data_IF_001480246153
#
_entry.id   IF_001480246153
#
_cell.length_a   1.000
_cell.length_b   1.000
_cell.length_c   1.000
_cell.angle_alpha   90.00
_cell.angle_beta   90.00
_cell.angle_gamma   90.00
#
_symmetry.space_group_name_H-M   'P 1'
#
loop_
_entity.id
_entity.type
_entity.pdbx_description
1 polymer ?
#
# COMPACT_ATOMS: atom_id res chain seq x y z
N UNK A 1 -14.73 15.42 11.78
CA UNK A 1 -13.98 16.34 11.60
C UNK A 1 -13.50 16.38 9.93
N UNK A 2 -13.30 17.15 9.09
CA UNK A 2 -12.39 18.01 8.04
C UNK A 2 -12.34 16.57 6.92
N UNK A 3 -13.27 15.93 6.27
CA UNK A 3 -13.09 15.40 5.30
C UNK A 3 -12.97 15.76 3.83
N UNK A 4 -12.00 16.72 3.87
CA UNK A 4 -11.80 18.04 2.82
C UNK A 4 -10.43 18.66 2.78
N UNK A 5 -9.99 17.85 1.89
CA UNK A 5 -8.66 18.52 1.03
C UNK A 5 -7.53 18.06 -0.15
N UNK A 6 -8.33 16.39 -0.04
CA UNK A 6 -7.64 15.69 -0.95
C UNK A 6 -8.20 16.02 -2.37
N UNK A 7 -7.63 16.41 -3.38
CA UNK A 7 -8.32 16.74 -4.93
C UNK A 7 -8.11 14.97 -5.44
N UNK A 8 -8.35 14.32 -5.12
CA UNK A 8 -8.51 12.71 -5.38
C UNK A 8 -9.33 11.79 -4.22
N UNK A 9 -10.00 10.38 -4.38
CA UNK A 9 -10.51 10.08 -3.03
C UNK A 9 -8.82 9.32 -2.81
N UNK A 10 -9.01 9.32 -1.19
CA UNK A 10 -7.70 8.93 -0.53
C UNK A 10 -6.97 7.19 -1.59
N UNK A 11 -8.31 6.44 -1.62
CA UNK A 11 -8.26 5.45 -2.01
C UNK A 11 -8.18 5.19 -3.79
N UNK A 12 -8.47 5.90 -4.31
CA UNK A 12 -7.60 6.15 -5.64
C UNK A 12 -6.17 6.80 -5.91
N UNK A 13 -5.82 7.25 -4.54
CA UNK A 13 -4.50 7.72 -4.51
C UNK A 13 -3.52 6.82 -4.40
N UNK A 14 -4.07 5.65 -3.39
CA UNK A 14 -3.29 4.43 -2.75
C UNK A 14 -3.58 3.37 -4.20
N UNK A 15 -4.36 3.49 -4.73
CA UNK A 15 -4.54 2.50 -5.98
C UNK A 15 -3.55 2.74 -6.71
N UNK A 16 -3.52 3.91 -7.15
CA UNK A 16 -2.46 4.52 -8.18
C UNK A 16 -1.03 4.44 -7.48
N UNK A 17 -1.03 4.50 -6.53
CA UNK A 17 0.59 4.09 -6.11
C UNK A 17 1.03 3.06 -5.88
N UNK A 18 0.39 1.98 -5.77
CA UNK A 18 0.36 0.42 -5.81
C UNK A 18 0.25 0.20 -7.36
N UNK A 19 -0.63 0.57 -7.78
CA UNK A 19 -0.51 0.57 -9.54
C UNK A 19 1.14 0.69 -10.08
N UNK A 20 1.59 1.54 -9.98
CA UNK A 20 3.01 2.30 -9.93
C UNK A 20 4.41 1.30 -9.35
N UNK A 21 4.13 1.38 -7.96
CA UNK A 21 4.70 0.05 -7.48
C UNK A 21 5.06 -1.51 -8.03
N UNK A 22 3.80 -1.73 -8.32
CA UNK A 22 3.83 -2.70 -8.71
C UNK A 22 3.96 -3.31 -9.95
N UNK A 23 3.63 -2.29 -11.03
CA UNK A 23 4.15 -2.54 -12.48
C UNK A 23 4.87 -1.84 -12.98
N UNK A 24 5.40 -0.43 -12.75
CA UNK A 24 6.34 0.19 -13.38
C UNK A 24 7.76 0.18 -12.44
N UNK A 25 7.69 -0.37 -10.75
CA UNK A 25 8.91 -0.22 -10.36
C UNK A 25 9.36 -1.80 -9.98
N UNK A 26 8.70 -2.89 -10.67
CA UNK A 26 8.98 -4.06 -10.27
C UNK A 26 8.59 -5.20 -11.56
N UNK A 27 9.32 -5.97 -12.42
CA UNK A 27 8.54 -6.24 -13.38
C UNK A 27 7.71 -7.17 -13.44
N UNK A 28 6.63 -7.10 -12.64
CA UNK A 28 5.12 -7.94 -12.68
C UNK A 28 4.65 -7.12 -13.80
N UNK A 29 5.01 -8.25 -14.92
CA UNK A 29 3.66 -7.82 -16.23
C UNK A 29 2.88 -8.86 -15.96
N UNK A 30 1.78 -7.60 -16.56
CA UNK A 30 0.98 -8.13 -16.86
C UNK A 30 0.33 -9.22 -17.24
N UNK A 31 0.05 -10.87 -16.58
CA UNK A 31 0.34 -11.72 -17.19
C UNK A 31 -1.64 -11.87 -17.36
N UNK A 32 -2.23 -12.48 -18.54
CA UNK A 32 -3.21 -12.21 -18.76
C UNK A 32 -3.40 -13.95 -18.95
N UNK A 33 -2.75 -14.81 -18.13
CA UNK A 33 -3.18 -16.27 -17.48
C UNK A 33 -4.39 -16.34 -16.46
N UNK A 34 -4.99 -17.25 -17.12
CA UNK A 34 -6.42 -17.36 -16.54
C UNK A 34 -6.05 -18.07 -15.26
N UNK A 35 -5.59 -17.92 -14.41
CA UNK A 35 -5.03 -18.05 -13.05
C UNK A 35 -4.01 -17.55 -12.43
N UNK A 36 -4.46 -16.33 -13.08
CA UNK A 36 -3.53 -14.89 -11.82
C UNK A 36 -3.99 -14.72 -10.47
N UNK A 37 -3.25 -15.00 -9.39
CA UNK A 37 -3.81 -14.35 -8.34
C UNK A 37 -4.24 -12.91 -8.00
N UNK A 38 -5.22 -13.05 -7.46
CA UNK A 38 -6.25 -11.73 -7.38
C UNK A 38 -5.66 -11.44 -6.40
N UNK A 39 -5.32 -9.55 -6.01
CA UNK A 39 -4.97 -9.22 -5.01
C UNK A 39 -6.10 -8.10 -4.47
N UNK A 40 -6.88 -8.63 -3.65
CA UNK A 40 -7.75 -7.19 -2.66
C UNK A 40 -7.54 -6.77 -2.10
N UNK A 41 -7.72 -5.34 -1.80
CA UNK A 41 -6.90 -4.13 -0.61
C UNK A 41 -8.36 -3.65 -0.27
N UNK A 42 -7.43 -2.57 0.99
CA UNK A 42 -9.01 -1.86 1.84
C UNK A 42 -8.08 -1.10 2.83
N UNK A 43 -8.62 0.29 2.43
CA UNK A 43 -7.41 1.22 3.25
C UNK A 43 -8.32 1.24 4.03
N UNK A 44 -7.40 0.85 5.41
CA UNK A 44 -8.00 0.96 7.39
C UNK A 44 -8.03 2.31 7.52
N UNK A 45 -7.07 2.99 6.92
CA UNK A 45 -6.41 4.94 7.70
C UNK A 45 -5.45 5.29 6.61
N UNK A 46 -6.31 6.56 6.53
CA UNK A 46 -5.37 7.33 5.35
C UNK A 46 -5.79 8.93 6.19
N UNK A 47 -4.55 9.13 7.34
CA UNK A 47 -4.54 10.32 8.36
C UNK A 47 -3.41 10.95 8.92
N UNK A 48 -3.70 11.89 9.03
CA UNK A 48 -2.64 13.10 10.10
C UNK A 48 -2.52 12.28 11.71
N UNK A 49 -1.92 11.59 11.82
CA UNK A 49 -1.71 11.11 13.83
C UNK A 49 -0.97 12.62 14.26
N UNK A 50 -1.98 13.22 15.56
CA UNK A 50 -1.17 14.25 15.96
C UNK A 50 -0.17 13.62 17.24
N UNK A 51 -1.13 12.47 17.74
CA UNK A 51 -0.66 11.86 19.32
C UNK A 51 -0.38 10.40 19.02
N UNK A 52 0.61 9.75 19.63
CA UNK A 52 1.73 10.25 20.12
C UNK A 52 2.74 11.34 19.32
N UNK A 53 3.03 11.36 18.29
CA UNK A 53 3.85 11.64 17.31
C UNK A 53 2.71 12.37 16.23
N UNK A 54 3.50 13.30 15.52
CA UNK A 54 2.74 14.15 14.68
C UNK A 54 3.65 13.28 13.35
N UNK A 55 2.11 12.54 13.00
CA UNK A 55 2.79 11.39 11.57
C UNK A 55 1.55 11.80 10.80
N UNK A 56 1.87 11.50 9.01
CA UNK A 56 1.01 11.02 8.31
C UNK A 56 1.02 9.28 8.73
N UNK A 57 -0.27 8.84 8.75
CA UNK A 57 -0.38 7.32 8.55
C UNK A 57 -0.84 6.91 7.77
N UNK A 58 -0.45 5.95 7.39
CA UNK A 58 -1.46 5.15 6.16
C UNK A 58 -1.35 3.02 6.84
N UNK A 59 -2.79 2.97 6.88
CA UNK A 59 -2.98 1.44 7.05
C UNK A 59 -3.68 0.76 5.89
N UNK A 60 -3.42 -0.13 5.21
CA UNK A 60 -3.74 -1.11 4.48
C UNK A 60 -4.29 -2.79 5.21
N UNK A 61 -5.31 -2.74 4.51
CA UNK A 61 -5.44 -4.39 4.40
C UNK A 61 -5.38 -5.22 3.36
N UNK A 62 -5.10 -6.47 3.43
CA UNK A 62 -4.73 -6.75 1.96
C UNK A 62 -5.26 -8.53 2.19
N UNK A 63 -5.57 -8.98 1.14
CA UNK A 63 -5.90 -10.26 0.78
C UNK A 63 -5.43 -10.80 -0.39
N UNK A 64 -4.69 -11.63 -0.56
CA UNK A 64 -4.01 -12.26 -1.56
C UNK A 64 -4.94 -13.40 -2.16
N UNK A 65 -5.19 -13.59 -3.18
CA UNK A 65 -5.98 -15.32 -3.37
C UNK A 65 -6.21 -15.42 -4.61
N UNK A 66 -6.22 -16.83 -4.76
CA UNK A 66 -5.84 -17.41 -6.17
C UNK A 66 -7.59 -18.03 -6.27
N UNK A 67 -8.16 -18.60 -7.35
CA UNK A 67 -9.35 -18.99 -7.61
C UNK A 67 -9.97 -19.85 -6.69
N UNK A 68 -8.90 -20.29 -5.91
CA UNK A 68 -9.35 -21.83 -5.20
C UNK A 68 -9.06 -21.46 -3.39
N UNK A 69 -7.93 -20.84 -2.98
CA UNK A 69 -7.58 -20.52 -1.77
C UNK A 69 -7.10 -19.26 -1.53
N UNK A 70 -6.73 -18.79 -0.13
CA UNK A 70 -6.42 -17.31 -0.04
C UNK A 70 -4.87 -17.64 0.26
N UNK A 71 -4.13 -17.16 -0.67
CA UNK A 71 -2.44 -17.21 -0.39
C UNK A 71 -1.77 -16.73 0.57
N UNK A 72 -2.34 -15.25 1.08
CA UNK A 72 -1.77 -14.54 2.09
C UNK A 72 -2.99 -13.43 2.54
N UNK A 73 -3.08 -13.21 4.05
CA UNK A 73 -3.71 -11.91 4.23
C UNK A 73 -3.39 -11.15 5.71
N UNK A 74 -3.14 -9.98 4.77
CA UNK A 74 -2.83 -9.31 6.62
C UNK A 74 -2.79 -7.90 6.39
N UNK A 75 -2.42 -7.23 7.34
CA UNK A 75 -2.37 -5.68 7.64
C UNK A 75 -1.00 -5.11 7.50
N UNK A 76 -0.78 -4.11 7.14
CA UNK A 76 0.04 -3.43 6.81
C UNK A 76 0.26 -1.94 7.05
N UNK A 77 0.68 -1.41 8.16
CA UNK A 77 0.86 0.27 8.81
C UNK A 77 1.83 0.58 8.74
N UNK A 78 2.32 1.69 7.69
CA UNK A 78 2.96 2.57 7.94
C UNK A 78 2.95 4.24 8.43
N UNK A 79 3.89 4.55 8.94
CA UNK A 79 3.71 5.82 9.30
C UNK A 79 4.97 6.65 9.48
N UNK A 80 5.01 8.23 8.74
CA UNK A 80 5.90 8.92 8.84
C UNK A 80 5.48 9.85 9.21
N UNK A 81 7.10 10.55 10.01
CA UNK A 81 6.77 11.89 10.25
C UNK A 81 6.94 13.01 9.71
N UNK A 82 5.83 13.85 10.16
CA UNK A 82 5.66 14.95 9.53
C UNK A 82 6.94 16.21 9.91
N UNK A 83 7.77 16.32 8.78
CA UNK A 83 8.82 17.39 9.22
C UNK A 83 8.48 18.54 8.33
N UNK A 84 8.23 18.91 9.59
CA UNK A 84 7.93 20.72 8.97
C UNK A 84 6.58 21.22 9.50
N UNK A 85 6.33 22.48 8.86
CA UNK A 85 4.59 23.25 9.33
C UNK A 85 3.93 23.28 8.66
N UNK A 86 2.67 23.19 8.10
CA UNK A 86 1.33 23.54 7.12
C UNK A 86 1.41 22.21 6.92
N UNK A 87 0.20 22.39 5.52
CA UNK A 87 -0.69 21.13 5.59
C UNK A 87 0.46 20.52 4.05
N UNK A 88 1.53 21.11 3.39
CA UNK A 88 2.79 20.26 2.38
C UNK A 88 2.89 19.29 3.36
N UNK A 89 3.91 19.43 4.53
CA UNK A 89 4.56 19.00 5.51
C UNK A 89 3.37 17.86 5.30
N UNK A 90 2.16 17.87 5.95
CA UNK A 90 1.23 16.48 5.90
C UNK A 90 1.23 15.46 4.93
N UNK A 91 0.77 16.06 3.67
CA UNK A 91 0.48 15.85 2.78
C UNK A 91 2.16 14.88 2.30
N UNK A 92 3.45 15.11 2.42
CA UNK A 92 4.45 14.67 2.11
C UNK A 92 4.65 13.72 2.83
N UNK A 93 4.41 13.84 4.34
CA UNK A 93 4.32 12.44 5.21
C UNK A 93 3.29 11.71 4.96
N UNK A 94 1.86 11.48 4.42
CA UNK A 94 1.30 10.66 4.05
C UNK A 94 1.62 9.94 2.94
N UNK A 95 2.30 10.53 2.25
CA UNK A 95 2.60 10.41 0.67
C UNK A 95 4.12 9.15 0.68
N UNK A 96 4.80 9.56 1.76
CA UNK A 96 5.84 8.75 1.76
C UNK A 96 5.59 7.60 2.91
N UNK A 97 4.21 7.73 3.98
CA UNK A 97 3.84 6.33 4.44
C UNK A 97 3.05 5.63 3.01
N UNK A 98 1.99 6.11 2.57
CA UNK A 98 1.89 5.47 1.66
C UNK A 98 2.33 4.98 0.89
N UNK A 99 3.54 5.65 0.64
CA UNK A 99 4.90 4.55 -0.75
C UNK A 99 5.29 3.43 0.16
N UNK A 100 5.81 3.59 1.71
CA UNK A 100 6.68 2.29 2.19
C UNK A 100 5.33 1.35 2.66
N UNK A 101 4.39 1.85 2.54
CA UNK A 101 2.93 0.70 3.12
C UNK A 101 2.90 0.15 1.27
N UNK A 102 2.74 0.71 -0.01
CA UNK A 102 2.69 0.19 -1.54
C UNK A 102 4.20 -1.10 -1.13
N UNK A 103 5.14 -0.56 -0.76
CA UNK A 103 6.32 -1.10 -1.16
C UNK A 103 6.28 -2.35 -0.21
N UNK A 104 6.10 -2.64 1.03
CA UNK A 104 6.08 -3.30 2.16
C UNK A 104 5.10 -4.54 1.59
N UNK A 105 3.92 -4.02 1.14
CA UNK A 105 2.85 -5.08 0.51
C UNK A 105 3.37 -5.73 -0.95
N UNK A 106 4.18 -4.96 -2.23
CA UNK A 106 4.67 -5.57 -2.89
C UNK A 106 5.99 -6.67 -2.38
N UNK A 107 6.44 -6.24 -1.93
CA UNK A 107 7.48 -7.31 -1.42
C UNK A 107 6.91 -8.67 -0.89
N UNK A 108 5.65 -8.19 0.02
CA UNK A 108 5.08 -9.42 1.12
C UNK A 108 4.42 -10.01 -0.42
N UNK A 109 3.73 -9.57 -1.52
CA UNK A 109 3.35 -10.83 -2.53
C UNK A 109 4.31 -11.24 -3.26
N UNK A 110 4.88 -10.22 -3.64
CA UNK A 110 6.31 -10.92 -4.54
C UNK A 110 6.88 -12.27 -4.16
N UNK A 111 7.13 -12.26 -2.37
CA UNK A 111 7.31 -13.68 -1.13
C UNK A 111 6.54 -15.09 -1.32
N UNK A 112 5.04 -14.39 -1.39
CA UNK A 112 4.03 -15.32 -1.67
C UNK A 112 3.87 -15.69 -2.99
N UNK A 113 4.23 -15.17 -3.69
CA UNK A 113 3.85 -15.77 -5.51
C UNK A 113 5.56 -16.20 -6.06
N UNK A 114 6.21 -15.81 -5.15
CA UNK A 114 7.91 -16.69 -5.63
C UNK A 114 8.75 -17.36 -4.44
N UNK A 115 7.61 -18.51 -3.95
CA UNK A 115 8.34 -19.19 -2.93
C UNK A 115 9.83 -19.91 -3.25
N UNK A 116 9.63 -20.34 -4.47
CA UNK A 116 10.66 -21.13 -5.12
C UNK A 116 12.61 -20.33 -5.01
N UNK A 117 12.74 -19.10 -4.76
CA UNK A 117 13.61 -18.40 -4.81
C UNK A 117 14.41 -18.98 -4.00
N UNK A 118 14.75 -20.09 -3.40
CA UNK A 118 15.82 -20.58 -1.91
C UNK A 118 15.34 -21.81 -2.01
N UNK A 119 15.44 -22.77 -3.20
CA UNK A 119 16.60 -24.16 -2.52
C UNK A 119 16.93 -24.28 -4.01
N UNK A 120 18.43 -23.88 -3.96
CA UNK A 120 19.63 -25.10 -4.88
C UNK A 120 20.27 -25.80 -3.82
#
# INVERSE_FOLDING_TARGET
>A
YETRRWTESPDEYVRRALLRALFEERPLAETRIRSAPTLEIEVIAFEEVMTPRHAGRVQLRFVLHDHRTVLASGQIAADAPVTGEGFDAVVLAIATANRDATTQLADRVMRELCPDATTH
#
